data_IF_985990070924
#
_entry.id   IF_985990070924
#
_cell.length_a   1.000
_cell.length_b   1.000
_cell.length_c   1.000
_cell.angle_alpha   90.00
_cell.angle_beta   90.00
_cell.angle_gamma   90.00
#
_symmetry.space_group_name_H-M   'P 1'
#
loop_
_entity.id
_entity.type
_entity.pdbx_description
1 polymer ?
#
# COMPACT_ATOMS: atom_id res chain seq x y z
N UNK A 1 -3.86 -19.61 22.61
CA UNK A 1 -5.16 -20.27 21.96
C UNK A 1 -5.36 -18.38 21.40
N UNK A 2 -4.67 -17.50 22.35
CA UNK A 2 -5.12 -16.27 21.60
C UNK A 2 -3.63 -15.63 20.53
N UNK A 3 -2.60 -16.78 20.45
CA UNK A 3 -1.70 -16.25 19.18
C UNK A 3 -1.98 -16.76 17.94
N UNK A 4 -2.71 -17.12 17.65
CA UNK A 4 -3.78 -18.37 16.83
C UNK A 4 -4.62 -17.08 15.96
N UNK A 5 -5.72 -16.96 16.86
CA UNK A 5 -6.61 -15.81 16.38
C UNK A 5 -6.01 -14.54 16.34
N UNK A 6 -5.24 -13.98 16.71
CA UNK A 6 -4.13 -12.32 16.13
C UNK A 6 -3.71 -12.86 14.71
N UNK A 7 -3.13 -14.13 14.43
CA UNK A 7 -2.53 -13.92 13.13
C UNK A 7 -3.84 -14.05 11.61
N UNK A 8 -4.65 -14.96 12.50
CA UNK A 8 -6.08 -15.10 12.04
C UNK A 8 -6.84 -13.77 10.98
N UNK A 9 -7.17 -12.91 11.87
CA UNK A 9 -7.59 -11.54 12.07
C UNK A 9 -6.81 -10.89 11.44
N UNK A 10 -5.35 -10.70 11.24
CA UNK A 10 -4.25 -9.84 10.50
C UNK A 10 -4.43 -10.29 9.32
N UNK A 11 -4.36 -11.30 8.70
CA UNK A 11 -4.57 -12.07 7.67
C UNK A 11 -5.72 -11.72 6.78
N UNK A 12 -6.98 -12.17 7.69
CA UNK A 12 -8.06 -11.12 6.79
C UNK A 12 -8.20 -10.07 6.74
N UNK A 13 -7.98 -9.38 7.37
CA UNK A 13 -7.99 -7.42 7.24
C UNK A 13 -6.99 -6.87 6.21
N UNK A 14 -5.88 -7.94 5.74
CA UNK A 14 -4.95 -7.71 4.90
C UNK A 14 -5.13 -8.05 3.63
N UNK A 15 -6.31 -9.38 3.07
CA UNK A 15 -6.65 -9.74 2.06
C UNK A 15 -8.01 -8.70 1.63
N UNK A 16 -8.92 -7.85 3.01
CA UNK A 16 -10.24 -7.01 2.74
C UNK A 16 -9.47 -5.92 2.34
N UNK A 17 -8.36 -5.59 2.84
CA UNK A 17 -7.89 -4.29 2.54
C UNK A 17 -7.22 -4.26 1.51
N UNK A 18 -6.54 -5.71 0.61
CA UNK A 18 -5.76 -5.68 -0.57
C UNK A 18 -7.01 -5.42 -1.46
N UNK A 19 -8.24 -6.00 -0.98
CA UNK A 19 -8.99 -6.32 -2.35
C UNK A 19 -10.39 -4.25 -2.19
N UNK A 20 -9.64 -4.28 -1.10
CA UNK A 20 -10.73 -2.83 -1.39
C UNK A 20 -10.20 -1.82 -2.15
N UNK A 21 -8.48 -2.19 -2.06
CA UNK A 21 -7.55 -0.67 -2.70
C UNK A 21 -7.72 -1.13 -3.90
N UNK A 22 -8.03 -2.55 -4.35
CA UNK A 22 -7.43 -2.77 -5.85
C UNK A 22 -9.59 -2.05 -6.24
N UNK A 23 -10.56 -2.09 -5.91
CA UNK A 23 -11.69 -1.69 -6.17
C UNK A 23 -11.89 -0.24 -5.92
N UNK A 24 -11.09 0.10 -5.57
CA UNK A 24 -11.11 1.96 -5.20
C UNK A 24 -10.33 2.86 -6.02
N UNK A 25 -8.96 2.72 -5.29
CA UNK A 25 -7.72 2.93 -6.06
C UNK A 25 -7.81 2.23 -7.52
N UNK A 26 -8.32 1.40 -8.06
CA UNK A 26 -8.03 0.71 -9.97
C UNK A 26 -9.18 0.83 -9.82
N UNK A 27 -10.47 0.03 -9.75
CA UNK A 27 -11.75 0.40 -10.42
C UNK A 27 -12.41 1.29 -10.40
N UNK A 28 -12.64 1.79 -9.18
CA UNK A 28 -13.86 2.54 -9.26
C UNK A 28 -13.42 3.71 -9.49
N UNK A 29 -11.58 4.45 -8.97
CA UNK A 29 -10.92 5.81 -9.66
C UNK A 29 -10.94 5.42 -11.10
N UNK A 30 -10.63 4.32 -12.19
CA UNK A 30 -10.60 3.99 -13.42
C UNK A 30 -11.62 4.14 -14.11
N UNK A 31 -12.79 3.85 -13.66
CA UNK A 31 -13.68 4.04 -14.12
C UNK A 31 -14.57 4.82 -14.54
N UNK A 32 -14.33 5.95 -13.06
CA UNK A 32 -15.03 7.22 -12.66
C UNK A 32 -14.05 8.09 -13.87
N UNK A 33 -12.61 8.06 -14.00
CA UNK A 33 -12.04 8.96 -15.14
C UNK A 33 -11.90 8.46 -15.96
N UNK A 34 -12.73 7.28 -16.89
CA UNK A 34 -13.06 6.57 -18.09
C UNK A 34 -14.06 7.74 -18.48
N UNK A 35 -15.06 7.62 -17.40
CA UNK A 35 -16.43 8.04 -18.15
C UNK A 35 -16.26 9.80 -18.17
N UNK A 36 -15.63 10.45 -17.11
CA UNK A 36 -15.30 11.88 -16.87
C UNK A 36 -14.57 12.13 -18.20
N UNK A 37 -13.73 11.37 -18.85
CA UNK A 37 -12.83 11.88 -20.07
C UNK A 37 -13.88 11.51 -21.05
N UNK A 38 -14.70 10.44 -21.33
CA UNK A 38 -15.87 10.10 -22.84
C UNK A 38 -17.06 11.04 -22.64
N UNK A 39 -17.42 12.01 -21.21
CA UNK A 39 -18.62 13.03 -21.15
C UNK A 39 -17.67 14.58 -20.52
N UNK A 40 -16.62 15.10 -20.85
CA UNK A 40 -15.93 16.06 -20.86
C UNK A 40 -14.94 16.07 -21.56
N UNK A 41 -14.40 15.48 -22.18
CA UNK A 41 -13.29 15.14 -23.03
C UNK A 41 -11.87 15.01 -22.48
N UNK A 42 -10.67 14.57 -23.17
CA UNK A 42 -9.11 14.65 -22.51
C UNK A 42 -9.12 15.39 -21.78
N UNK A 43 -9.05 16.67 -21.97
CA UNK A 43 -8.72 17.82 -21.85
C UNK A 43 -9.28 17.92 -19.61
N UNK A 44 -10.19 17.05 -19.67
CA UNK A 44 -10.37 16.86 -18.30
C UNK A 44 -9.63 15.78 -16.99
N UNK A 45 -8.81 15.18 -17.84
CA UNK A 45 -8.14 14.08 -17.47
C UNK A 45 -6.76 15.15 -16.67
N UNK A 46 -6.50 15.48 -15.23
CA UNK A 46 -5.19 16.46 -15.07
C UNK A 46 -3.82 15.92 -15.49
N UNK A 47 -3.68 14.58 -15.16
CA UNK A 47 -2.78 13.80 -15.55
C UNK A 47 -2.07 13.64 -17.07
N UNK A 48 -1.11 14.91 -17.36
CA UNK A 48 -0.38 14.67 -18.75
C UNK A 48 -0.27 13.58 -19.65
N UNK A 49 0.41 12.61 -18.59
CA UNK A 49 0.54 10.91 -18.87
C UNK A 49 -0.82 10.23 -19.32
N UNK A 50 -1.80 10.33 -17.99
CA UNK A 50 -3.29 9.93 -18.69
C UNK A 50 -3.54 10.28 -20.11
N UNK A 51 -3.31 11.64 -20.25
CA UNK A 51 -4.29 12.07 -21.24
C UNK A 51 -3.43 11.41 -22.52
N UNK A 52 -1.90 11.08 -22.54
CA UNK A 52 -1.30 10.73 -23.53
C UNK A 52 -1.44 9.25 -24.23
N UNK A 53 -2.01 8.77 -23.00
CA UNK A 53 -2.71 6.97 -22.77
C UNK A 53 -3.84 6.78 -23.47
N UNK A 54 -4.57 7.92 -23.22
CA UNK A 54 -6.26 7.63 -24.01
C UNK A 54 -6.06 8.58 -25.21
N UNK A 55 -5.43 9.31 -25.74
CA UNK A 55 -5.29 9.90 -26.96
C UNK A 55 -4.79 8.72 -27.92
N UNK A 56 -3.61 7.99 -27.65
CA UNK A 56 -3.20 7.11 -28.48
C UNK A 56 -4.27 5.45 -28.51
N UNK A 57 -4.52 5.25 -27.33
CA UNK A 57 -5.62 3.78 -27.26
C UNK A 57 -6.92 3.63 -26.94
N UNK A 58 -7.82 5.14 -26.51
CA UNK A 58 -9.04 5.53 -26.02
C UNK A 58 -8.92 5.00 -24.65
N UNK A 59 -10.28 5.62 -23.87
CA UNK A 59 -10.08 5.53 -22.59
C UNK A 59 -10.41 4.05 -22.14
N UNK A 60 -10.60 3.28 -22.82
CA UNK A 60 -10.60 2.19 -21.93
C UNK A 60 -9.61 1.55 -21.44
N UNK A 61 -8.35 1.64 -22.44
CA UNK A 61 -7.02 1.16 -22.23
C UNK A 61 -6.59 1.99 -20.77
N UNK A 62 -7.19 3.27 -20.48
CA UNK A 62 -7.08 3.41 -19.28
C UNK A 62 -7.41 2.85 -17.80
N UNK A 63 -8.53 2.65 -18.12
CA UNK A 63 -8.90 1.39 -17.08
C UNK A 63 -8.01 0.14 -16.63
N UNK A 64 -7.86 -0.21 -17.85
CA UNK A 64 -6.77 -1.26 -17.82
C UNK A 64 -5.35 -1.27 -17.27
N UNK A 65 -4.83 0.12 -17.97
CA UNK A 65 -3.41 0.57 -17.05
C UNK A 65 -3.15 0.59 -15.55
N UNK A 66 -4.88 2.00 -15.66
CA UNK A 66 -4.96 2.07 -13.98
C UNK A 66 -5.19 0.57 -12.62
N UNK A 67 -6.18 -0.10 -13.53
CA UNK A 67 -5.72 -1.80 -13.02
C UNK A 67 -4.69 -2.43 -12.63
N UNK A 68 -3.49 -2.32 -13.38
CA UNK A 68 -2.48 -3.09 -13.81
C UNK A 68 -1.67 -2.36 -12.96
N UNK A 69 -1.57 -1.10 -12.80
CA UNK A 69 -0.63 -0.14 -11.92
C UNK A 69 -0.86 -0.49 -10.60
N UNK A 70 -2.24 -0.19 -10.20
CA UNK A 70 -2.84 -0.81 -8.95
C UNK A 70 -2.43 -2.24 -8.14
N UNK A 71 -2.83 -3.37 -9.29
CA UNK A 71 -2.10 -4.39 -9.14
C UNK A 71 -0.65 -3.98 -8.60
N UNK A 72 0.34 -3.84 -9.34
CA UNK A 72 2.14 -3.46 -9.57
C UNK A 72 1.98 -2.95 -7.62
N UNK A 73 1.29 -1.80 -7.66
CA UNK A 73 1.93 -1.04 -6.24
C UNK A 73 0.99 -2.01 -5.10
N UNK A 74 0.10 -1.91 -5.07
CA UNK A 74 0.05 -2.84 -3.91
C UNK A 74 0.29 -4.22 -3.30
N UNK A 75 1.24 -4.47 -4.39
CA UNK A 75 2.00 -6.02 -4.48
C UNK A 75 3.24 -5.79 -3.68
N UNK A 76 3.78 -4.51 -3.79
CA UNK A 76 4.90 -3.71 -3.50
C UNK A 76 5.51 -4.09 -1.53
N UNK A 77 4.56 -4.14 -1.11
CA UNK A 77 4.71 -4.41 0.65
C UNK A 77 4.80 -5.94 0.76
N UNK A 78 3.56 -7.33 0.26
CA UNK A 78 3.91 -8.44 0.21
C UNK A 78 5.59 -8.76 -0.44
N UNK A 79 5.71 -7.77 -1.34
CA UNK A 79 7.68 -8.33 -1.75
C UNK A 79 8.45 -7.87 -0.83
N UNK A 80 8.29 -6.71 0.32
CA UNK A 80 8.90 -6.43 1.13
C UNK A 80 8.91 -6.99 2.11
N UNK A 81 7.64 -7.68 2.53
CA UNK A 81 7.60 -8.79 3.54
C UNK A 81 8.06 -10.09 3.24
N UNK A 82 8.08 -10.64 2.09
CA UNK A 82 8.32 -11.90 1.64
C UNK A 82 10.16 -11.68 2.12
N UNK A 83 10.59 -10.50 1.61
CA UNK A 83 12.13 -10.47 1.54
C UNK A 83 12.80 -9.87 2.72
N UNK A 84 12.26 -9.65 3.47
CA UNK A 84 12.07 -8.97 4.63
C UNK A 84 12.50 -10.60 6.15
N UNK A 85 11.37 -11.15 6.02
CA UNK A 85 11.06 -12.52 7.10
C UNK A 85 10.34 -11.90 8.45
N UNK A 86 10.44 -10.56 8.58
CA UNK A 86 9.66 -10.16 9.43
C UNK A 86 8.64 -9.93 9.34
N UNK A 87 7.34 -9.70 10.13
CA UNK A 87 6.34 -9.88 10.28
C UNK A 87 6.15 -8.18 10.27
N UNK A 88 5.58 -7.69 9.36
CA UNK A 88 4.80 -6.53 8.99
C UNK A 88 3.62 -6.14 8.67
N UNK A 89 2.78 -6.43 9.43
CA UNK A 89 1.76 -6.75 9.67
C UNK A 89 0.66 -4.95 9.43
N UNK A 90 1.52 -4.20 10.42
CA UNK A 90 1.12 -3.13 10.43
C UNK A 90 0.79 -1.54 9.20
N UNK A 91 2.16 -2.04 8.97
CA UNK A 91 2.59 -1.43 7.83
C UNK A 91 2.33 -1.70 6.15
N UNK A 92 2.00 -3.16 6.19
CA UNK A 92 0.99 -3.50 4.86
C UNK A 92 -0.64 -2.88 5.05
N UNK A 93 -1.40 -3.46 6.70
CA UNK A 93 -2.63 -2.30 6.61
C UNK A 93 -2.67 -1.30 6.57
N UNK A 94 -1.63 -0.87 6.99
CA UNK A 94 -1.57 0.92 6.95
C UNK A 94 -1.66 1.45 5.63
N UNK A 95 -0.49 0.80 4.61
CA UNK A 95 -0.15 1.15 3.27
C UNK A 95 -1.68 0.80 2.25
N UNK A 96 -2.30 -0.01 2.69
CA UNK A 96 -3.59 -0.63 1.85
C UNK A 96 -4.50 0.44 1.92
N UNK A 97 -4.55 0.63 3.40
CA UNK A 97 -5.54 1.43 3.86
C UNK A 97 -5.97 2.73 3.17
N UNK A 98 -4.26 3.31 2.81
CA UNK A 98 -3.81 4.69 2.59
C UNK A 98 -4.42 5.11 0.94
N UNK A 99 -4.13 3.68 0.27
CA UNK A 99 -4.76 3.50 -0.97
C UNK A 99 -5.82 3.04 -1.19
N UNK A 100 -6.81 2.29 -0.45
CA UNK A 100 -8.40 2.55 -0.62
C UNK A 100 -9.13 3.84 -0.33
N UNK A 101 -8.39 4.91 0.36
CA UNK A 101 -9.17 6.08 1.12
C UNK A 101 -8.74 7.02 0.09
N UNK A 102 -7.42 7.26 -1.19
CA UNK A 102 -7.10 7.80 -1.83
C UNK A 102 -7.91 7.29 -3.22
N UNK A 103 -7.74 6.44 -3.74
CA UNK A 103 -9.02 5.67 -4.46
C UNK A 103 -10.57 6.04 -4.20
N UNK A 104 -11.11 6.28 -3.20
CA UNK A 104 -12.03 6.58 -3.07
C UNK A 104 -12.21 8.07 -3.27
N UNK A 105 -11.52 8.78 -2.71
CA UNK A 105 -11.09 10.32 -2.86
C UNK A 105 -11.23 10.86 -4.61
N UNK A 106 -10.00 10.29 -5.21
CA UNK A 106 -10.09 10.70 -6.57
C UNK A 106 -10.80 10.05 -7.63
N UNK A 107 -12.21 8.96 -6.91
CA UNK A 107 -13.31 8.83 -8.01
C UNK A 107 -14.41 9.69 -7.44
N UNK A 108 -14.57 10.11 -6.30
CA UNK A 108 -15.19 11.44 -5.81
C UNK A 108 -14.98 12.74 -6.23
N UNK A 109 -14.08 13.16 -7.00
CA UNK A 109 -13.39 14.24 -7.36
C UNK A 109 -14.05 14.21 -8.91
N UNK A 110 -13.76 12.66 -9.18
CA UNK A 110 -14.02 12.66 -10.63
C UNK A 110 -15.25 13.06 -10.61
N UNK A 111 -16.05 12.22 -10.13
CA UNK A 111 -17.78 12.38 -10.04
C UNK A 111 -18.03 13.96 -9.71
N UNK A 112 -17.29 14.40 -9.05
CA UNK A 112 -18.30 16.04 -8.95
C UNK A 112 -17.99 16.89 -9.84
N UNK A 113 -16.15 16.78 -10.49
CA UNK A 113 -16.03 17.41 -11.60
C UNK A 113 -17.11 16.94 -12.71
N UNK A 114 -16.98 15.87 -13.07
CA UNK A 114 -18.59 15.39 -13.83
C UNK A 114 -19.62 16.21 -13.82
N UNK A 115 -20.36 16.12 -12.56
CA UNK A 115 -21.13 17.34 -12.56
C UNK A 115 -21.50 18.50 -12.04
N UNK A 116 -20.56 19.04 -11.91
CA UNK A 116 -20.07 20.72 -10.98
C UNK A 116 -19.24 21.61 -12.34
N UNK A 117 -18.08 20.65 -12.89
CA UNK A 117 -17.48 20.96 -14.09
C UNK A 117 -15.93 21.85 -13.24
N UNK A 118 -16.08 21.58 -11.30
CA UNK A 118 -14.91 22.00 -11.12
C UNK A 118 -14.76 20.78 -9.81
N UNK A 119 -13.66 20.49 -9.93
CA UNK A 119 -12.94 19.16 -8.69
C UNK A 119 -13.47 19.76 -7.21
N UNK A 120 -13.93 18.68 -6.34
CA UNK A 120 -13.86 19.18 -4.78
C UNK A 120 -12.82 19.46 -3.99
N UNK A 121 -11.59 18.85 -4.42
CA UNK A 121 -10.45 19.13 -3.78
C UNK A 121 -9.47 19.30 -5.34
N UNK A 122 -8.43 20.26 -4.95
CA UNK A 122 -7.30 20.26 -6.30
C UNK A 122 -7.03 18.99 -6.65
N UNK A 123 -6.68 17.73 -7.67
CA UNK A 123 -6.04 17.19 -7.74
C UNK A 123 -4.67 16.47 -6.95
N UNK A 124 -3.97 18.06 -7.12
CA UNK A 124 -2.44 18.10 -6.65
C UNK A 124 -2.38 17.95 -5.08
N UNK A 125 -3.39 18.35 -4.96
CA UNK A 125 -3.50 18.64 -2.49
C UNK A 125 -3.85 16.76 -2.61
N UNK A 126 -4.60 16.39 -3.77
CA UNK A 126 -5.07 14.62 -2.87
C UNK A 126 -3.72 13.42 -3.32
N UNK A 127 -3.27 14.02 -4.37
CA UNK A 127 -1.62 13.52 -4.42
C UNK A 127 -0.94 13.84 -3.34
N UNK A 128 -0.36 15.17 -2.54
CA UNK A 128 0.07 15.63 -1.97
C UNK A 128 -0.12 14.83 -0.56
N UNK A 129 -1.40 15.01 -0.14
CA UNK A 129 -2.17 14.37 0.87
C UNK A 129 -2.13 13.05 1.29
N UNK A 130 -2.23 11.99 0.15
CA UNK A 130 -1.93 10.77 0.35
C UNK A 130 -0.73 11.07 0.22
N UNK A 131 0.07 10.71 -0.31
CA UNK A 131 1.51 11.04 0.00
C UNK A 131 2.22 11.18 1.46
N UNK A 132 1.13 11.76 1.81
CA UNK A 132 1.87 12.44 3.63
C UNK A 132 0.99 11.35 4.29
N UNK A 133 -0.19 10.90 3.79
CA UNK A 133 -0.84 9.64 4.62
C UNK A 133 0.04 8.51 4.87
N UNK A 134 0.55 8.35 3.51
CA UNK A 134 1.18 7.09 3.19
C UNK A 134 2.63 6.95 4.15
N UNK A 135 3.52 7.86 4.14
CA UNK A 135 4.70 8.56 4.73
C UNK A 135 3.90 7.86 6.79
N UNK A 136 3.35 8.55 7.07
CA UNK A 136 2.31 8.64 8.21
C UNK A 136 2.55 7.03 8.50
N UNK A 137 1.38 6.12 7.66
CA UNK A 137 1.22 5.10 7.81
C UNK A 137 2.07 3.99 7.63
N UNK A 138 3.25 4.46 6.93
CA UNK A 138 4.60 3.54 6.91
C UNK A 138 5.48 3.73 8.43
N UNK A 139 5.71 4.72 8.46
CA UNK A 139 6.81 5.46 10.06
C UNK A 139 5.40 4.50 11.21
N UNK A 140 4.21 4.60 11.33
CA UNK A 140 3.57 4.02 12.34
C UNK A 140 3.84 2.94 12.57
N UNK A 141 3.45 1.97 11.63
CA UNK A 141 3.07 0.85 10.88
C UNK A 141 4.65 0.12 11.65
N UNK A 142 5.69 0.63 10.52
CA UNK A 142 6.94 0.05 11.36
C UNK A 142 7.70 0.46 12.87
N UNK A 143 7.06 1.28 13.66
CA UNK A 143 7.14 1.10 14.87
C UNK A 143 6.22 0.05 15.80
N UNK A 144 5.06 0.23 14.95
CA UNK A 144 3.89 -0.78 16.04
C UNK A 144 4.55 -2.09 15.37
N UNK A 145 5.31 -2.76 14.12
CA UNK A 145 5.76 -3.57 13.66
C UNK A 145 7.32 -4.28 14.34
N UNK A 146 7.81 -3.39 14.49
CA UNK A 146 9.10 -3.65 15.71
C UNK A 146 9.00 -3.93 17.08
N UNK A 147 7.83 -2.64 17.32
CA UNK A 147 7.34 -3.38 18.99
C UNK A 147 7.04 -5.07 19.25
N UNK A 148 6.39 -4.89 18.09
CA UNK A 148 5.99 -6.52 18.05
C UNK A 148 7.07 -7.81 17.67
N UNK A 149 7.57 -7.45 17.05
CA UNK A 149 9.15 -8.49 16.47
C UNK A 149 9.77 -8.70 17.52
N UNK A 150 9.99 -7.20 18.20
CA UNK A 150 10.66 -7.56 19.47
C UNK A 150 10.19 -7.82 20.95
N UNK A 151 8.84 -7.55 21.10
CA UNK A 151 7.82 -8.17 22.16
C UNK A 151 7.85 -10.01 22.12
N UNK A 152 7.69 -10.40 20.73
CA UNK A 152 7.25 -11.70 20.84
C UNK A 152 8.67 -12.43 20.68
N UNK A 153 9.82 -12.04 20.64
CA UNK A 153 10.90 -12.76 20.76
C UNK A 153 11.24 -13.46 19.10
N UNK A 154 11.00 -12.82 18.23
CA UNK A 154 11.47 -12.80 17.08
C UNK A 154 13.18 -12.06 16.89
N UNK A 155 13.80 -12.26 18.09
CA UNK A 155 15.31 -11.43 17.59
C UNK A 155 15.40 -12.79 16.42
N UNK A 156 16.04 -11.99 15.48
CA UNK A 156 16.97 -12.37 14.85
C UNK A 156 17.66 -13.35 15.54
N UNK A 157 18.07 -15.00 15.08
CA UNK A 157 19.24 -15.78 15.86
C UNK A 157 20.92 -14.88 15.25
N UNK A 158 21.07 -14.11 16.16
CA UNK A 158 21.56 -13.26 15.83
C UNK A 158 22.36 -12.99 17.63
N UNK A 159 22.06 -13.27 18.85
CA UNK A 159 22.20 -13.16 20.04
C UNK A 159 22.72 -14.61 20.09
N UNK A 160 24.07 -15.31 19.98
CA UNK A 160 24.75 -16.19 20.36
C UNK A 160 24.51 -16.64 22.02
N UNK A 161 23.36 -17.72 22.05
CA UNK A 161 22.78 -17.90 23.58
C UNK A 161 24.38 -17.90 24.31
N UNK A 162 24.30 -17.64 25.90
CA UNK A 162 25.56 -18.12 26.45
C UNK A 162 26.02 -19.60 26.26
N UNK A 163 25.29 -20.36 26.30
CA UNK A 163 25.79 -21.88 26.03
C UNK A 163 26.50 -21.78 24.55
N UNK A 164 26.54 -21.03 23.36
CA UNK A 164 26.99 -21.49 22.34
C UNK A 164 28.06 -20.26 22.37
N UNK A 165 28.42 -19.24 23.06
CA UNK A 165 29.30 -18.39 23.13
C UNK A 165 30.57 -19.17 23.90
N UNK A 166 29.77 -19.96 25.46
CA UNK A 166 30.72 -20.76 25.44
C UNK A 166 31.62 -21.92 24.90
N UNK A 167 30.42 -22.10 23.81
CA UNK A 167 31.02 -23.62 22.89
C UNK A 167 32.25 -22.47 21.69
N UNK A 168 31.29 -21.45 21.83
CA UNK A 168 32.50 -20.93 20.57
C UNK A 168 33.98 -20.48 21.02
N UNK A 169 33.99 -20.06 22.54
CA UNK A 169 35.06 -20.34 23.38
C UNK A 169 36.40 -21.05 23.69
N UNK A 170 35.40 -22.25 23.39
CA UNK A 170 36.47 -23.68 23.72
C UNK A 170 36.51 -24.05 22.30
N UNK A 171 35.96 -23.52 21.53
CA UNK A 171 36.52 -23.71 19.81
C UNK A 171 37.68 -22.82 19.24
N UNK A 172 37.29 -21.54 19.90
CA UNK A 172 38.65 -21.03 19.28
C UNK A 172 40.16 -20.58 20.39
N UNK A 173 39.86 -21.49 21.54
CA UNK A 173 41.10 -21.48 22.80
C UNK A 173 40.79 -20.11 23.28
N UNK A 174 39.69 -19.11 23.22
CA UNK A 174 39.76 -17.96 23.82
C UNK A 174 39.85 -18.29 25.43
N UNK A 175 40.80 -17.21 25.81
CA UNK A 175 41.09 -16.86 27.55
C UNK A 175 39.88 -16.80 28.34
N UNK A 176 39.17 -17.45 29.22
CA UNK A 176 38.50 -16.93 30.47
C UNK A 176 38.40 -15.70 30.74
#
# INVERSE_FOLDING_TARGET
MERGENEYESCLSHKILFISGILSFGLLDGLTAAIMINEKGVMSELNPFLREIVISYGAATLLIFKITVCFMILSVPLLVQYISKESMYWTINGFYGVFTVAGILAAMDNWIFMKMGDPFIDPRLVTGVTFLMLLMAINLGNMMDYRRNHANGYYCRSRITDKEWERMKKEMNYPD
#
